data_IF_393853316224
#
_entry.id   IF_393853316224
#
_cell.length_a   1.000
_cell.length_b   1.000
_cell.length_c   1.000
_cell.angle_alpha   90.00
_cell.angle_beta   90.00
_cell.angle_gamma   90.00
#
_symmetry.space_group_name_H-M   'P 1'
#
loop_
_entity.id
_entity.type
_entity.pdbx_description
1 polymer ?
#
# COMPACT_ATOMS: atom_id res chain seq x y z
N UNK A 1 24.05 -2.33 60.58
CA UNK A 1 22.76 -2.62 59.60
C UNK A 1 23.14 -1.69 58.30
N UNK A 2 23.29 -2.38 56.89
CA UNK A 2 23.30 -1.63 55.55
C UNK A 2 22.81 -1.47 54.79
N UNK A 3 22.69 -0.39 54.30
CA UNK A 3 21.37 0.21 53.88
C UNK A 3 21.68 -0.29 51.87
N UNK A 4 20.87 -0.50 51.53
CA UNK A 4 20.85 -1.11 49.93
C UNK A 4 20.49 0.31 49.09
N UNK A 5 21.40 0.74 48.55
CA UNK A 5 21.51 1.91 47.24
C UNK A 5 20.52 0.82 45.95
N UNK A 6 19.47 1.11 45.61
CA UNK A 6 19.09 0.72 44.57
C UNK A 6 19.47 1.42 42.71
N UNK A 7 20.59 1.28 42.47
CA UNK A 7 20.77 1.99 41.13
C UNK A 7 19.86 1.61 40.28
N UNK A 8 18.97 2.99 39.87
CA UNK A 8 17.87 3.04 38.43
C UNK A 8 18.70 2.59 37.05
N UNK A 9 18.47 1.37 36.40
CA UNK A 9 19.05 1.55 34.75
C UNK A 9 18.26 2.49 34.33
N UNK A 10 18.18 3.73 33.63
CA UNK A 10 17.90 4.10 32.77
C UNK A 10 17.99 3.91 31.25
N UNK A 11 17.08 3.18 30.64
CA UNK A 11 17.12 2.25 29.28
C UNK A 11 17.05 3.74 27.80
N UNK A 12 18.23 3.79 27.10
CA UNK A 12 18.38 4.75 26.15
C UNK A 12 17.21 4.44 25.12
N UNK A 13 16.61 4.80 25.27
CA UNK A 13 15.28 4.66 24.27
C UNK A 13 15.97 4.85 22.71
N UNK A 14 16.21 3.79 22.10
CA UNK A 14 16.66 3.25 20.50
C UNK A 14 15.56 4.37 19.53
N UNK A 15 16.11 5.35 18.92
CA UNK A 15 15.13 5.80 17.78
C UNK A 15 15.27 5.10 16.88
N UNK A 16 14.22 4.66 16.52
CA UNK A 16 13.79 3.52 15.52
C UNK A 16 14.12 4.61 14.17
N UNK A 17 15.32 4.06 13.33
CA UNK A 17 15.03 4.90 12.16
C UNK A 17 14.04 4.45 11.05
N UNK A 18 13.31 5.43 11.31
CA UNK A 18 12.20 5.50 9.74
C UNK A 18 12.83 5.70 8.55
N UNK A 19 13.12 4.07 8.39
CA UNK A 19 13.79 3.91 6.79
C UNK A 19 12.65 4.19 5.70
N UNK A 20 12.52 5.25 4.62
CA UNK A 20 11.64 5.12 3.67
C UNK A 20 11.31 4.02 2.94
N UNK A 21 9.76 3.80 3.57
CA UNK A 21 9.28 2.56 3.22
C UNK A 21 9.66 2.69 1.18
N UNK A 22 9.58 1.47 0.41
CA UNK A 22 9.45 1.04 -0.67
C UNK A 22 8.24 1.29 -1.08
N UNK A 23 7.83 1.72 -2.64
CA UNK A 23 6.39 2.06 -2.91
C UNK A 23 6.37 0.61 -3.46
N UNK A 24 5.13 0.10 -2.49
CA UNK A 24 4.58 -0.97 -2.81
C UNK A 24 4.26 -1.79 -4.02
N UNK A 25 4.94 -1.36 -4.70
CA UNK A 25 4.96 -1.68 -6.40
C UNK A 25 5.28 -0.35 -6.98
N UNK A 26 5.49 -0.82 -8.47
CA UNK A 26 6.25 0.18 -9.79
C UNK A 26 5.75 -0.21 -10.98
N UNK A 27 4.92 0.93 -11.61
CA UNK A 27 4.73 0.91 -12.69
C UNK A 27 6.19 0.98 -13.62
N UNK A 28 5.58 0.24 -14.99
CA UNK A 28 5.88 0.62 -15.91
C UNK A 28 5.65 1.56 -16.50
N UNK A 29 6.59 2.41 -17.76
CA UNK A 29 5.84 3.37 -18.77
C UNK A 29 4.45 3.26 -19.35
N UNK A 30 4.53 1.98 -19.97
CA UNK A 30 3.41 1.47 -20.78
C UNK A 30 2.26 1.23 -19.80
N UNK A 31 2.64 0.54 -18.82
CA UNK A 31 1.30 0.53 -17.58
C UNK A 31 0.61 1.66 -17.18
N UNK A 32 1.53 3.08 -17.36
CA UNK A 32 1.32 4.36 -16.71
C UNK A 32 0.28 4.86 -17.86
N UNK A 33 0.55 4.41 -19.22
CA UNK A 33 -0.18 5.03 -20.29
C UNK A 33 -1.80 3.76 -20.33
N UNK A 34 -1.31 2.94 -20.18
CA UNK A 34 -2.72 2.28 -20.28
C UNK A 34 -3.55 2.75 -19.28
N UNK A 35 -3.24 2.68 -18.15
CA UNK A 35 -4.50 3.30 -16.99
C UNK A 35 -4.81 4.71 -17.10
N UNK A 36 -4.20 5.56 -17.97
CA UNK A 36 -4.65 7.02 -18.18
C UNK A 36 -5.35 6.66 -19.33
N UNK A 37 -5.37 5.69 -20.32
CA UNK A 37 -6.89 5.64 -21.55
C UNK A 37 -7.58 4.64 -20.61
N UNK A 38 -7.65 4.09 -19.69
CA UNK A 38 -8.64 3.24 -18.76
C UNK A 38 -9.41 4.37 -18.53
N UNK A 39 -8.89 5.61 -17.51
CA UNK A 39 -9.43 6.45 -16.84
C UNK A 39 -10.13 7.50 -17.23
N UNK A 40 -9.52 7.70 -18.72
CA UNK A 40 -10.07 8.27 -19.84
C UNK A 40 -11.60 8.26 -20.76
N UNK A 41 -11.76 6.74 -20.32
CA UNK A 41 -13.31 6.32 -20.30
C UNK A 41 -14.81 7.06 -19.61
N UNK A 42 -15.62 7.34 -20.06
CA UNK A 42 -16.66 7.22 -19.48
C UNK A 42 -17.19 6.79 -18.03
N UNK A 43 -17.17 5.76 -18.31
CA UNK A 43 -17.69 4.24 -17.32
C UNK A 43 -16.04 5.17 -15.80
N UNK A 44 -15.20 5.67 -16.16
CA UNK A 44 -14.30 5.77 -15.24
C UNK A 44 -14.31 7.29 -14.60
N UNK A 45 -15.27 8.26 -15.09
CA UNK A 45 -15.65 9.81 -14.72
C UNK A 45 -15.91 9.42 -12.99
N UNK A 46 -15.50 9.67 -12.17
CA UNK A 46 -16.03 9.53 -10.76
C UNK A 46 -14.89 9.04 -9.78
N UNK A 47 -14.22 8.09 -10.54
CA UNK A 47 -13.54 7.20 -9.54
C UNK A 47 -11.72 8.03 -9.70
N UNK A 48 -11.11 7.80 -8.16
CA UNK A 48 -10.08 8.51 -8.11
C UNK A 48 -8.70 7.42 -8.50
N UNK A 49 -9.15 6.56 -8.71
CA UNK A 49 -8.06 5.65 -9.55
C UNK A 49 -8.37 3.91 -9.89
N UNK A 50 -7.20 3.12 -10.05
CA UNK A 50 -7.62 1.74 -10.08
C UNK A 50 -7.17 1.26 -8.76
N UNK A 51 -8.06 0.00 -8.29
CA UNK A 51 -8.30 -0.95 -7.32
C UNK A 51 -7.60 -2.28 -7.61
N UNK A 52 -6.26 -2.49 -6.92
CA UNK A 52 -5.78 -3.96 -7.50
C UNK A 52 -6.10 -4.58 -5.62
N UNK A 53 -6.84 -5.74 -6.29
CA UNK A 53 -7.14 -6.75 -5.56
C UNK A 53 -6.62 -8.58 -5.50
N UNK A 54 -6.70 -8.78 -4.63
CA UNK A 54 -6.62 -10.52 -5.16
C UNK A 54 -8.00 -11.56 -4.27
N UNK A 55 -7.90 -12.23 -5.41
CA UNK A 55 -9.06 -13.27 -5.46
C UNK A 55 -8.73 -14.38 -5.53
N UNK A 56 -9.42 -15.77 -4.70
CA UNK A 56 -9.47 -16.68 -4.56
C UNK A 56 -9.65 -17.78 -6.01
N UNK A 57 -8.92 -18.63 -6.81
CA UNK A 57 -8.99 -19.18 -8.00
C UNK A 57 -8.85 -21.17 -8.06
N UNK A 58 -9.41 -21.52 -7.47
CA UNK A 58 -9.45 -23.05 -7.54
C UNK A 58 -8.60 -23.34 -6.06
N UNK A 59 -8.18 -24.89 -6.03
CA UNK A 59 -8.06 -25.15 -4.72
C UNK A 59 -6.94 -24.26 -3.75
N UNK A 60 -5.51 -23.41 -5.12
CA UNK A 60 -4.46 -23.07 -3.73
C UNK A 60 -4.33 -21.66 -5.13
N UNK A 61 -5.30 -21.32 -5.64
CA UNK A 61 -5.20 -20.12 -6.41
C UNK A 61 -5.00 -18.54 -6.33
N UNK A 62 -3.97 -17.87 -6.05
CA UNK A 62 -4.72 -16.56 -5.83
C UNK A 62 -4.30 -15.58 -7.71
N UNK A 63 -5.70 -14.98 -8.15
CA UNK A 63 -5.48 -13.95 -9.26
C UNK A 63 -5.72 -12.51 -8.53
N UNK A 64 -4.83 -11.92 -9.18
CA UNK A 64 -5.22 -10.43 -9.28
C UNK A 64 -6.52 -9.84 -9.85
N UNK A 65 -6.55 -8.63 -9.27
CA UNK A 65 -8.03 -8.08 -10.09
C UNK A 65 -7.63 -6.93 -9.98
N UNK A 66 -8.61 -5.71 -11.20
CA UNK A 66 -8.09 -4.83 -11.24
C UNK A 66 -9.25 -4.11 -11.19
N UNK A 67 -9.64 -3.23 -10.08
CA UNK A 67 -11.35 -2.71 -10.26
C UNK A 67 -11.24 -1.09 -10.53
N UNK A 68 -12.46 -0.36 -10.54
CA UNK A 68 -12.33 1.11 -10.33
C UNK A 68 -12.57 1.62 -8.30
N UNK A 69 -11.84 2.43 -8.21
CA UNK A 69 -11.73 2.82 -6.63
C UNK A 69 -12.51 4.25 -6.87
N UNK A 70 -13.89 4.34 -5.94
CA UNK A 70 -14.46 5.81 -5.78
C UNK A 70 -13.04 6.49 -4.46
N UNK A 71 -13.42 5.40 -3.65
CA UNK A 71 -12.66 5.94 -2.00
C UNK A 71 -11.84 5.05 -1.80
N UNK A 72 -10.42 5.90 -1.00
CA UNK A 72 -9.54 4.87 -0.15
C UNK A 72 -10.37 4.51 0.54
N UNK A 73 -9.94 3.06 0.90
CA UNK A 73 -10.10 2.54 2.90
C UNK A 73 -8.99 2.44 3.97
N UNK A 74 -9.29 2.54 4.98
CA UNK A 74 -8.58 2.73 5.95
C UNK A 74 -6.75 2.08 5.87
N UNK A 75 -7.30 1.01 5.28
CA UNK A 75 -6.11 0.29 5.15
C UNK A 75 -5.05 -0.54 4.11
N UNK A 76 -5.92 0.53 2.97
CA UNK A 76 -5.59 0.59 1.35
C UNK A 76 -4.57 1.24 1.35
N UNK A 77 -3.43 1.01 0.69
CA UNK A 77 -2.34 1.81 0.17
C UNK A 77 -2.20 2.34 -0.86
N UNK A 78 -1.83 3.40 -1.26
CA UNK A 78 -2.20 4.67 -2.27
C UNK A 78 -0.69 4.81 -2.86
N UNK A 79 -0.22 4.41 -4.06
CA UNK A 79 0.65 4.57 -5.12
C UNK A 79 0.26 5.63 -5.83
N UNK A 80 0.99 6.61 -6.19
CA UNK A 80 1.12 7.92 -7.29
C UNK A 80 2.14 8.17 -7.89
N UNK A 81 2.05 7.49 -9.44
CA UNK A 81 3.38 7.07 -9.92
C UNK A 81 2.72 8.82 -11.27
N UNK A 82 3.22 8.94 -11.80
CA UNK A 82 3.41 9.65 -13.40
C UNK A 82 1.77 10.10 -13.69
N UNK A 83 1.20 10.80 -12.70
CA UNK A 83 -0.12 11.84 -12.96
C UNK A 83 -1.50 10.62 -12.72
N UNK A 84 -0.84 9.00 -12.68
CA UNK A 84 -1.99 7.76 -12.43
C UNK A 84 -1.98 7.71 -10.39
N UNK A 85 -2.71 7.24 -9.95
CA UNK A 85 -3.13 7.01 -8.55
C UNK A 85 -3.38 5.45 -8.39
N UNK A 86 -2.99 4.47 -8.18
CA UNK A 86 -3.33 2.91 -7.87
C UNK A 86 -3.82 2.82 -6.60
N UNK A 87 -4.84 1.98 -5.85
CA UNK A 87 -5.23 1.78 -4.54
C UNK A 87 -4.88 0.49 -4.54
N UNK A 88 -4.07 0.03 -3.31
CA UNK A 88 -3.85 -1.57 -3.43
C UNK A 88 -4.49 -2.01 -2.13
N UNK A 89 -5.51 -3.22 -2.17
CA UNK A 89 -6.44 -3.74 -1.21
C UNK A 89 -5.08 -4.30 -0.18
N UNK A 90 -5.28 -4.22 1.17
CA UNK A 90 -4.65 -4.78 2.03
C UNK A 90 -4.48 -6.14 2.16
N UNK A 91 -5.49 -7.18 1.39
CA UNK A 91 -5.27 -8.34 1.20
C UNK A 91 -4.11 -8.96 -0.14
N UNK A 92 -4.37 -7.79 -0.75
CA UNK A 92 -2.65 -7.58 -2.11
C UNK A 92 -1.65 -6.95 -1.40
N UNK A 93 -1.80 -6.47 -0.17
CA UNK A 93 -0.25 -6.14 0.23
C UNK A 93 0.95 -7.27 0.73
N UNK A 94 1.85 -7.73 0.43
CA UNK A 94 2.86 -8.71 0.19
C UNK A 94 3.42 -7.97 1.68
N UNK A 95 3.29 -8.33 2.38
CA UNK A 95 4.02 -7.55 3.87
C UNK A 95 4.25 -8.86 5.10
#
# INVERSE_FOLDING_TARGET
MATKTVASATVRAVKKRVLPSRAALVLTPTAVNKVKEIMAKEEAKGFIGLKVGVRQRGCNGLSYTLDYAKDKGKLDEEVKQDGVTIIIDKKAQLT
#
